data_IF_512571650427
#
_entry.id   IF_512571650427
#
_cell.length_a   1.000
_cell.length_b   1.000
_cell.length_c   1.000
_cell.angle_alpha   90.00
_cell.angle_beta   90.00
_cell.angle_gamma   90.00
#
_symmetry.space_group_name_H-M   'P 1'
#
loop_
_entity.id
_entity.type
_entity.pdbx_description
1 polymer ?
#
# COMPACT_ATOMS: atom_id res chain seq x y z
N UNK A 1 7.52 -8.25 -9.94
CA UNK A 1 7.42 -10.13 -10.12
C UNK A 1 7.28 -11.33 -9.29
N UNK A 2 8.14 -10.99 -8.28
CA UNK A 2 7.62 -11.82 -6.92
C UNK A 2 6.45 -11.66 -6.30
N UNK A 3 5.51 -10.45 -6.11
CA UNK A 3 4.16 -10.41 -5.42
C UNK A 3 2.79 -10.92 -6.49
N UNK A 4 3.70 -10.66 -7.59
CA UNK A 4 2.46 -10.99 -8.69
C UNK A 4 2.54 -12.89 -8.57
N UNK A 5 3.72 -13.51 -8.74
CA UNK A 5 3.78 -15.02 -8.79
C UNK A 5 3.63 -15.37 -6.97
N UNK A 6 3.59 -14.82 -6.06
CA UNK A 6 2.96 -15.35 -5.11
C UNK A 6 1.66 -14.90 -5.03
N UNK A 7 0.68 -14.01 -5.59
CA UNK A 7 -0.49 -14.11 -5.34
C UNK A 7 -1.24 -15.12 -6.79
N UNK A 8 -0.23 -15.41 -7.76
CA UNK A 8 -0.79 -16.83 -8.33
C UNK A 8 -0.95 -18.13 -7.55
N UNK A 9 0.15 -17.74 -6.99
CA UNK A 9 0.38 -19.39 -6.25
C UNK A 9 -0.50 -19.04 -4.73
N UNK A 10 -0.69 -18.50 -4.29
CA UNK A 10 -1.76 -17.87 -3.13
C UNK A 10 -3.03 -18.74 -3.91
N UNK A 11 -3.43 -18.16 -4.97
CA UNK A 11 -4.50 -18.44 -5.57
C UNK A 11 -4.59 -19.62 -5.63
N UNK A 12 -3.87 -20.52 -6.74
CA UNK A 12 -3.83 -21.61 -7.35
C UNK A 12 -3.48 -22.50 -5.94
N UNK A 13 -3.03 -22.64 -4.56
CA UNK A 13 -2.81 -23.41 -3.92
C UNK A 13 -3.74 -23.61 -2.54
N UNK A 14 -4.89 -22.01 -2.62
CA UNK A 14 -5.66 -21.72 -1.12
C UNK A 14 -7.21 -21.69 -2.03
N UNK A 15 -7.39 -22.01 -3.04
CA UNK A 15 -8.55 -22.28 -3.86
C UNK A 15 -9.63 -22.87 -2.94
N UNK A 16 -9.42 -23.20 -2.03
CA UNK A 16 -10.66 -23.75 -1.15
C UNK A 16 -10.92 -22.56 0.48
N UNK A 17 -11.29 -21.03 0.18
CA UNK A 17 -11.58 -20.22 1.42
C UNK A 17 -10.67 -19.99 2.30
N UNK A 18 -9.37 -19.95 2.25
CA UNK A 18 -8.68 -19.67 3.88
C UNK A 18 -7.93 -18.86 3.94
N UNK A 19 -8.06 -17.86 3.24
CA UNK A 19 -8.02 -16.37 2.82
C UNK A 19 -8.95 -15.40 3.46
N UNK A 20 -9.20 -14.57 4.34
CA UNK A 20 -9.85 -13.88 4.20
C UNK A 20 -9.74 -12.64 3.20
N UNK A 21 -10.78 -12.45 2.24
CA UNK A 21 -11.45 -11.44 1.77
C UNK A 21 -10.35 -10.07 1.47
N UNK A 22 -9.87 -9.43 2.71
CA UNK A 22 -9.30 -8.34 2.59
C UNK A 22 -7.83 -8.96 2.76
N UNK A 23 -7.27 -9.72 2.86
CA UNK A 23 -6.02 -10.05 2.48
C UNK A 23 -6.04 -10.05 0.47
N UNK A 24 -6.74 -10.69 -0.31
CA UNK A 24 -6.73 -10.70 -1.29
C UNK A 24 -6.59 -8.96 -2.27
N UNK A 25 -7.67 -8.26 -1.58
CA UNK A 25 -7.63 -6.94 -1.54
C UNK A 25 -6.26 -6.20 -1.30
N UNK A 26 -5.69 -6.73 -0.30
CA UNK A 26 -4.27 -5.98 -0.09
C UNK A 26 -3.16 -5.78 -1.18
N UNK A 27 -3.27 -7.18 -1.64
CA UNK A 27 -2.52 -7.84 -2.96
C UNK A 27 -2.50 -7.38 -4.10
N UNK A 28 -4.09 -7.12 -4.22
CA UNK A 28 -4.47 -6.72 -5.71
C UNK A 28 -3.99 -5.40 -5.39
N UNK A 29 -4.00 -4.02 -4.38
CA UNK A 29 -3.94 -2.85 -3.90
C UNK A 29 -2.53 -2.85 -4.46
N UNK A 30 -1.73 -3.36 -3.93
CA UNK A 30 -0.39 -3.42 -4.04
C UNK A 30 -0.12 -3.90 -5.84
N UNK A 31 -0.31 -5.14 -6.75
CA UNK A 31 -0.32 -4.87 -7.60
C UNK A 31 -0.93 -3.87 -8.90
N UNK A 32 -1.76 -2.80 -8.51
CA UNK A 32 -2.73 -2.25 -8.87
C UNK A 32 -1.43 -1.10 -8.78
N UNK A 33 -1.12 -0.60 -7.73
CA UNK A 33 -0.45 0.64 -7.47
C UNK A 33 0.94 0.69 -8.18
N UNK A 34 1.57 -0.44 -8.03
CA UNK A 34 2.56 -0.58 -8.98
C UNK A 34 2.46 -0.66 -10.22
N UNK A 35 1.39 -1.14 -10.88
CA UNK A 35 1.05 -0.75 -12.57
C UNK A 35 0.59 0.42 -12.96
N UNK A 36 0.12 1.08 -11.61
CA UNK A 36 -0.21 2.52 -12.45
C UNK A 36 1.57 3.38 -11.76
N UNK A 37 2.01 2.91 -11.03
CA UNK A 37 3.47 3.52 -10.73
C UNK A 37 4.41 2.80 -12.27
N UNK A 38 4.09 1.94 -12.90
CA UNK A 38 4.59 1.69 -13.93
C UNK A 38 4.42 2.69 -15.28
N UNK A 39 3.30 3.27 -15.27
CA UNK A 39 2.38 3.52 -16.53
C UNK A 39 3.06 5.17 -16.20
N UNK A 40 2.66 5.29 -14.90
CA UNK A 40 3.30 7.27 -14.48
C UNK A 40 4.45 7.60 -14.78
N UNK A 41 5.48 6.56 -14.64
CA UNK A 41 6.65 5.99 -14.87
C UNK A 41 7.18 6.37 -16.15
N UNK A 42 6.69 6.15 -17.19
CA UNK A 42 7.04 6.92 -18.63
C UNK A 42 7.37 8.63 -18.80
N UNK A 43 6.62 8.83 -17.78
CA UNK A 43 6.03 10.61 -18.01
C UNK A 43 6.55 11.34 -16.76
N UNK A 44 6.58 10.90 -15.50
CA UNK A 44 6.61 11.10 -14.54
C UNK A 44 7.82 10.36 -13.50
N UNK A 45 8.88 10.36 -12.31
CA UNK A 45 9.35 9.50 -11.92
C UNK A 45 9.06 9.33 -10.62
N UNK A 46 8.66 8.19 -10.35
CA UNK A 46 7.42 8.12 -8.60
C UNK A 46 8.61 6.99 -7.80
N UNK A 47 8.87 7.64 -6.98
CA UNK A 47 9.38 6.96 -5.48
C UNK A 47 8.70 5.84 -5.06
N UNK A 48 8.94 4.09 -5.18
CA UNK A 48 8.51 2.79 -5.88
C UNK A 48 8.66 2.64 -3.90
N UNK A 49 9.71 3.42 -3.22
CA UNK A 49 9.72 2.81 -1.55
C UNK A 49 8.98 3.70 -0.93
N UNK A 50 8.41 4.91 -1.23
CA UNK A 50 7.42 5.91 -0.65
C UNK A 50 5.86 5.34 -1.23
N UNK A 51 5.89 4.56 -2.40
CA UNK A 51 4.14 4.04 -2.83
C UNK A 51 4.47 2.56 -2.27
N UNK A 52 5.00 1.99 -1.74
CA UNK A 52 5.06 0.14 -0.55
C UNK A 52 4.42 1.24 0.64
N UNK A 53 5.75 2.09 1.28
CA UNK A 53 5.25 2.23 2.57
C UNK A 53 4.21 2.93 2.59
N UNK A 54 3.73 4.11 1.94
CA UNK A 54 2.35 4.47 1.86
C UNK A 54 0.82 3.20 1.90
N UNK A 55 1.35 2.67 0.52
CA UNK A 55 0.29 1.56 0.59
C UNK A 55 0.04 0.42 1.70
N UNK A 56 0.76 0.26 2.78
CA UNK A 56 0.62 -0.78 3.74
C UNK A 56 -0.43 0.50 4.48
N UNK A 57 0.00 2.02 4.99
CA UNK A 57 -0.70 2.71 5.86
C UNK A 57 -1.89 2.80 4.99
N UNK A 58 -2.22 2.64 3.98
CA UNK A 58 -3.94 2.88 3.55
C UNK A 58 -4.19 1.85 3.81
N UNK A 59 -3.80 0.63 3.20
CA UNK A 59 -4.39 -1.15 3.84
C UNK A 59 -4.69 -0.85 5.22
N UNK A 60 -3.79 -0.27 6.33
CA UNK A 60 -3.95 -0.47 7.90
C UNK A 60 -5.06 1.10 7.66
N UNK A 61 -5.44 1.90 7.26
CA UNK A 61 -6.28 2.61 7.86
C UNK A 61 -7.73 2.12 7.33
N UNK A 62 -7.61 1.75 6.15
CA UNK A 62 -8.57 1.06 5.23
C UNK A 62 -9.47 -0.18 6.47
N UNK A 63 -8.23 -0.87 7.20
CA UNK A 63 -8.81 -2.35 7.88
C UNK A 63 -9.79 -1.13 8.76
N UNK A 64 -8.84 -0.16 9.74
CA UNK A 64 -9.22 0.56 10.76
C UNK A 64 -10.30 1.13 10.91
N UNK A 65 -10.65 1.49 9.54
CA UNK A 65 -11.96 2.06 9.04
C UNK A 65 -13.44 0.82 9.04
N UNK A 66 -13.02 -0.23 9.09
CA UNK A 66 -14.17 -1.15 8.00
C UNK A 66 -14.15 -2.20 9.51
N UNK A 67 -13.13 -2.16 10.44
CA UNK A 67 -13.49 -3.22 11.53
C UNK A 67 -13.60 -2.68 12.92
N UNK A 68 -13.24 -0.85 12.83
CA UNK A 68 -13.46 -0.62 14.16
C UNK A 68 -12.99 -1.42 15.33
N UNK A 69 -11.93 -1.19 15.51
CA UNK A 69 -11.37 -1.80 16.65
C UNK A 69 -11.59 -1.00 18.12
N UNK A 70 -11.81 -1.64 18.85
CA UNK A 70 -11.86 -1.71 20.51
C UNK A 70 -11.24 -0.88 21.15
N UNK A 71 -9.69 -1.17 20.57
CA UNK A 71 -8.58 -0.54 21.50
C UNK A 71 -7.50 0.53 20.40
N UNK A 72 -8.30 1.70 20.21
CA UNK A 72 -8.70 3.53 19.62
C UNK A 72 -6.94 3.47 20.22
N UNK A 73 -6.11 2.86 21.28
CA UNK A 73 -5.26 3.64 21.91
C UNK A 73 -4.41 3.00 21.17
N UNK A 74 -4.10 1.76 20.79
CA UNK A 74 -3.72 0.78 19.92
C UNK A 74 -3.41 0.85 18.70
N UNK A 75 -4.62 1.13 18.09
CA UNK A 75 -4.84 1.53 16.57
C UNK A 75 -3.76 2.98 16.24
N UNK A 76 -4.20 4.29 16.61
CA UNK A 76 -3.61 4.98 16.54
C UNK A 76 -2.45 5.31 16.72
N UNK A 77 -1.56 4.54 17.58
CA UNK A 77 -0.10 4.04 17.75
C UNK A 77 0.51 3.60 16.87
N UNK A 78 -0.13 2.41 15.76
CA UNK A 78 0.34 2.10 14.80
C UNK A 78 0.42 2.74 13.60
N UNK A 79 -0.43 3.54 13.32
CA UNK A 79 -0.78 4.45 12.52
C UNK A 79 -0.13 5.58 12.15
N UNK A 80 0.43 5.94 13.58
CA UNK A 80 1.22 7.17 14.21
C UNK A 80 3.22 6.62 13.43
N UNK A 81 2.94 5.39 14.22
CA UNK A 81 4.28 4.89 13.47
C UNK A 81 4.60 4.82 12.63
N UNK A 82 3.43 4.03 11.37
CA UNK A 82 3.80 4.22 10.33
C UNK A 82 3.84 5.41 9.45
N UNK A 83 3.05 6.63 9.89
CA UNK A 83 3.90 8.03 9.15
C UNK A 83 4.73 8.57 9.40
N UNK A 84 5.08 8.14 10.48
CA UNK A 84 6.33 8.18 11.24
C UNK A 84 7.05 7.72 9.92
N UNK A 85 7.10 6.51 9.96
CA UNK A 85 8.06 5.44 8.92
C UNK A 85 8.37 5.85 7.98
N UNK A 86 6.64 6.27 6.79
CA UNK A 86 6.68 6.97 5.55
C UNK A 86 7.31 8.11 5.68
N UNK A 87 7.38 9.08 6.84
CA UNK A 87 8.20 10.30 6.67
C UNK A 87 9.80 10.10 6.49
N UNK A 88 10.25 8.71 7.39
CA UNK A 88 11.79 8.74 7.54
C UNK A 88 11.65 8.49 5.81
N UNK A 89 11.48 7.19 5.43
CA UNK A 89 11.57 7.11 4.10
C UNK A 89 11.55 7.85 2.97
N UNK A 90 10.27 8.23 2.95
CA UNK A 90 10.48 9.74 2.24
C UNK A 90 12.06 10.83 2.16
N UNK A 91 12.10 11.27 3.50
CA UNK A 91 13.18 12.10 3.71
C UNK A 91 14.12 11.67 3.18
N UNK A 92 14.20 10.27 3.63
CA UNK A 92 15.44 9.52 2.80
C UNK A 92 15.87 9.47 1.65
N UNK A 93 14.99 9.73 0.85
CA UNK A 93 14.82 9.58 -1.06
C UNK A 93 15.17 10.86 -1.22
N UNK A 94 15.09 11.94 -0.74
CA UNK A 94 15.38 12.89 -0.71
C UNK A 94 16.54 13.79 -0.89
N UNK A 95 16.73 13.19 0.73
CA UNK A 95 18.66 13.95 0.86
C UNK A 95 19.48 12.69 0.01
N UNK A 96 19.29 11.26 -0.01
CA UNK A 96 20.33 10.91 -1.12
C UNK A 96 19.59 11.38 -2.87
N UNK A 97 19.24 12.52 -3.17
CA UNK A 97 19.32 12.90 -3.93
C UNK A 97 18.74 12.30 -5.25
N UNK A 98 18.17 10.83 -4.99
CA UNK A 98 17.45 10.02 -5.58
C UNK A 98 15.96 10.31 -6.55
N UNK A 99 15.23 10.82 -5.20
CA UNK A 99 14.08 11.61 -6.19
C UNK A 99 13.53 12.93 -5.32
N UNK A 100 12.77 14.24 -6.12
CA UNK A 100 12.22 14.89 -5.78
C UNK A 100 11.23 14.77 -4.84
N UNK A 101 10.83 15.87 -3.88
CA UNK A 101 9.49 15.95 -3.26
C UNK A 101 8.79 15.61 -3.83
N UNK A 102 8.10 16.18 -5.17
CA UNK A 102 7.38 16.05 -6.12
C UNK A 102 6.76 14.36 -6.04
N UNK A 103 8.17 13.75 -6.40
CA UNK A 103 7.85 12.22 -6.56
C UNK A 103 7.75 11.31 -5.41
N UNK A 104 8.21 11.57 -4.54
CA UNK A 104 7.83 11.06 -3.30
C UNK A 104 6.40 11.41 -3.16
N UNK A 105 5.82 12.58 -2.96
CA UNK A 105 4.38 13.19 -2.66
C UNK A 105 3.35 12.32 -3.43
N UNK A 106 4.15 12.10 -4.82
CA UNK A 106 2.67 11.42 -5.46
C UNK A 106 3.04 9.92 -5.68
N UNK A 107 4.19 9.26 -5.00
CA UNK A 107 4.29 7.92 -4.92
C UNK A 107 3.83 7.87 -3.65
N UNK A 108 3.87 8.82 -2.80
CA UNK A 108 2.70 8.13 -1.48
C UNK A 108 1.55 8.50 -1.52
N UNK A 109 0.65 9.70 -2.28
CA UNK A 109 0.03 9.71 -2.73
C UNK A 109 -1.06 8.20 -3.37
N UNK A 110 -0.24 7.83 -4.44
CA UNK A 110 -0.78 6.93 -5.28
C UNK A 110 -0.79 5.80 -4.11
N UNK A 111 0.43 4.84 -3.49
CA UNK A 111 -0.15 4.01 -3.17
C UNK A 111 -0.66 3.85 -1.70
N UNK A 112 -1.25 5.01 -1.11
CA UNK A 112 -2.40 5.50 0.00
C UNK A 112 -3.42 5.39 -0.80
N UNK A 113 -4.02 5.69 -1.80
CA UNK A 113 -5.70 5.80 -2.12
C UNK A 113 -5.61 4.40 -2.73
N UNK A 114 -4.91 3.87 -3.70
CA UNK A 114 -4.87 2.69 -4.15
C UNK A 114 -5.36 1.63 -3.34
N UNK A 115 -4.77 1.37 -2.09
CA UNK A 115 -4.40 0.21 -1.54
C UNK A 115 -5.73 0.34 -0.28
N UNK A 116 -5.94 1.82 0.37
CA UNK A 116 -7.11 2.30 0.89
C UNK A 116 -8.15 1.74 0.12
N UNK A 117 -8.58 2.22 -1.16
CA UNK A 117 -9.74 1.92 -1.62
C UNK A 117 -10.06 0.68 -1.92
N UNK A 118 -8.85 -0.08 -2.17
CA UNK A 118 -9.62 -1.49 -2.74
C UNK A 118 -9.17 -1.98 -1.38
N UNK A 119 -8.90 -2.23 -0.13
CA UNK A 119 -9.51 -2.62 0.94
C UNK A 119 -10.96 -2.27 1.30
N UNK A 120 -11.26 -0.80 1.79
CA UNK A 120 -12.40 -0.23 1.46
C UNK A 120 -13.52 -1.11 0.63
N UNK A 121 -12.88 -1.11 -0.84
CA UNK A 121 -14.06 -1.71 -1.31
C UNK A 121 -14.52 -3.32 -2.08
N UNK A 122 -13.63 -3.98 -1.42
CA UNK A 122 -13.27 -5.47 -1.49
C UNK A 122 -13.62 -6.00 -3.08
N UNK A 123 -13.02 -5.14 -3.72
CA UNK A 123 -12.84 -5.32 -4.87
C UNK A 123 -12.81 -6.19 -5.71
N UNK A 124 -12.67 -7.55 -5.07
CA UNK A 124 -12.32 -8.87 -5.63
C UNK A 124 -12.97 -9.91 -4.80
N UNK A 125 -14.24 -9.61 -4.12
CA UNK A 125 -15.42 -10.96 -3.38
C UNK A 125 -16.49 -11.25 -4.00
#
# INVERSE_FOLDING_TARGET
FYFGVTYVLLRCKLGSGYLPSDIYSMFCGVICSLVIALIVSFKFKISIHTLGASGVLGAICAFSHMYQFNDTFNEYFWISLLVGVLGLVGASRIYTGHHTLMEVLIGSLVGFLVNYLMVCNEVFV
#
